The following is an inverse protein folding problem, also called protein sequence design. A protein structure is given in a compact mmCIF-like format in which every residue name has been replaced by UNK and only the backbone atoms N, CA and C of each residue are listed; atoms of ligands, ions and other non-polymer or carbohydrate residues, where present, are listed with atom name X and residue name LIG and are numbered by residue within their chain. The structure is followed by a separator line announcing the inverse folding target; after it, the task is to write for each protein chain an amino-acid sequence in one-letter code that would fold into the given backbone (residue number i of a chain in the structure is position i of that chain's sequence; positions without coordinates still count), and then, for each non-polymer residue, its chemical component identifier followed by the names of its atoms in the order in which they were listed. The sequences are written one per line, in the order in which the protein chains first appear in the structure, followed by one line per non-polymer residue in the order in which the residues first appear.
data_IF_562635542346
#
_entry.id   IF_562635542346
#
_cell.length_a   1.000
_cell.length_b   1.000
_cell.length_c   1.000
_cell.angle_alpha   90.00
_cell.angle_beta   90.00
_cell.angle_gamma   90.00
#
_symmetry.space_group_name_H-M   'P 1'
#
loop_
_entity.id
_entity.type
_entity.pdbx_description
1 polymer ?
#
# COMPACT_ATOMS: atom_id res chain seq x y z
N UNK A 1 7.97 5.78 -16.06
CA UNK A 1 7.13 4.90 -15.88
C UNK A 1 5.98 5.60 -15.45
N UNK A 2 4.55 4.85 -16.82
CA UNK A 2 3.82 5.56 -16.65
C UNK A 2 2.78 5.33 -14.94
N UNK A 3 1.80 5.86 -15.05
CA UNK A 3 0.90 6.28 -14.18
C UNK A 3 0.80 4.84 -13.58
N UNK A 4 -0.30 4.00 -14.28
CA UNK A 4 -0.79 2.90 -14.57
C UNK A 4 -0.06 1.96 -13.88
N UNK A 5 1.68 2.18 -14.31
CA UNK A 5 2.73 0.38 -14.18
C UNK A 5 2.93 1.00 -12.44
N UNK A 6 3.61 2.54 -12.17
CA UNK A 6 3.37 2.87 -10.74
C UNK A 6 2.19 2.17 -9.92
N UNK A 7 0.75 1.91 -10.28
CA UNK A 7 -0.04 1.44 -9.61
C UNK A 7 -0.13 0.21 -9.24
N UNK A 8 0.31 -0.58 -10.66
CA UNK A 8 1.05 -1.92 -11.04
C UNK A 8 1.59 -2.75 -9.84
N UNK A 9 2.82 -1.50 -9.72
CA UNK A 9 3.78 -2.04 -8.58
C UNK A 9 3.27 -1.97 -7.33
N UNK A 10 2.37 -0.90 -7.07
CA UNK A 10 2.27 -0.95 -5.70
C UNK A 10 1.35 -1.99 -4.85
N UNK A 11 0.31 -2.45 -6.24
CA UNK A 11 -0.66 -3.51 -5.83
C UNK A 11 0.47 -5.14 -5.78
N UNK A 12 1.35 -4.93 -6.32
CA UNK A 12 2.22 -6.23 -6.50
C UNK A 12 2.87 -6.24 -5.03
N UNK A 13 3.52 -5.06 -4.57
CA UNK A 13 4.40 -4.86 -3.29
C UNK A 13 3.39 -5.25 -2.00
N UNK A 14 2.38 -4.30 -2.27
CA UNK A 14 1.50 -4.16 -1.19
C UNK A 14 0.75 -5.86 -1.00
N UNK A 15 0.31 -6.40 -2.13
CA UNK A 15 -0.58 -7.87 -1.99
C UNK A 15 0.44 -9.13 -1.81
N UNK A 16 1.27 -9.13 -2.58
CA UNK A 16 2.60 -10.22 -1.67
C UNK A 16 3.29 -9.96 -0.68
N UNK A 17 2.62 -8.71 -0.13
CA UNK A 17 3.92 -8.60 1.24
C UNK A 17 5.24 -8.37 1.40
N UNK A 18 5.48 -7.38 -0.34
CA UNK A 18 7.34 -7.40 -0.32
C UNK A 18 7.70 -6.69 1.35
N UNK A 19 8.51 -7.19 1.58
CA UNK A 19 9.57 -6.46 2.68
C UNK A 19 10.56 -6.30 2.17
N UNK A 20 11.46 -4.75 2.36
CA UNK A 20 12.77 -4.74 2.12
C UNK A 20 13.61 -5.33 2.87
N UNK A 21 15.11 -5.93 2.51
CA UNK A 21 15.80 -6.60 3.37
C UNK A 21 17.01 -5.50 3.83
N UNK A 22 16.94 -4.41 2.90
CA UNK A 22 18.25 -3.33 3.74
C UNK A 22 17.12 -1.67 3.51
N UNK A 23 17.91 -0.65 3.82
CA UNK A 23 17.49 0.56 3.41
C UNK A 23 17.58 0.72 2.14
N UNK A 24 18.92 0.45 1.46
CA UNK A 24 18.88 0.59 -0.22
C UNK A 24 17.32 -0.34 -0.72
N UNK A 25 17.20 -1.09 -0.46
CA UNK A 25 16.16 -1.96 -1.11
C UNK A 25 14.72 -1.49 -0.72
N UNK A 26 14.83 -1.10 0.04
CA UNK A 26 13.53 0.22 0.90
C UNK A 26 13.00 1.30 -0.25
N UNK A 27 14.19 2.19 -0.82
CA UNK A 27 14.28 3.05 -1.94
C UNK A 27 13.80 2.62 -3.47
N UNK A 28 14.31 1.48 -3.53
CA UNK A 28 14.02 0.70 -4.84
C UNK A 28 12.67 0.56 -5.06
N UNK A 29 12.15 -0.18 -3.63
CA UNK A 29 10.26 -0.29 -3.44
C UNK A 29 9.52 0.79 -3.54
N UNK A 30 10.23 1.64 -2.93
CA UNK A 30 9.62 3.08 -2.96
C UNK A 30 8.87 3.46 -1.37
N UNK A 31 9.10 2.37 -0.47
CA UNK A 31 9.01 2.45 0.84
C UNK A 31 9.62 3.93 1.66
N UNK A 32 10.99 4.14 1.01
CA UNK A 32 11.81 5.78 1.22
C UNK A 32 11.83 6.36 0.28
N UNK A 33 11.80 7.50 0.35
CA UNK A 33 12.37 8.42 -0.96
C UNK A 33 13.47 8.70 -1.26
N UNK A 34 14.05 9.13 -2.14
CA UNK A 34 15.30 8.96 -2.60
C UNK A 34 16.40 10.09 -1.68
N UNK A 35 16.19 10.87 -0.96
CA UNK A 35 16.60 12.22 -0.07
C UNK A 35 16.18 11.39 1.14
N UNK A 36 15.20 10.30 1.52
CA UNK A 36 15.53 10.08 3.03
C UNK A 36 16.86 9.72 3.76
N UNK A 37 17.31 10.25 5.21
CA UNK A 37 18.60 9.93 5.27
C UNK A 37 18.84 8.44 5.84
N UNK A 38 19.94 7.67 5.52
CA UNK A 38 20.02 6.20 5.66
C UNK A 38 21.19 6.53 6.96
N UNK A 39 21.13 5.71 8.27
CA UNK A 39 22.05 5.60 9.30
C UNK A 39 22.93 4.15 9.37
N UNK A 40 23.80 4.13 8.85
CA UNK A 40 24.26 3.00 9.26
C UNK A 40 25.05 2.31 10.47
N UNK A 41 25.39 3.42 11.29
CA UNK A 41 25.43 3.16 12.70
C UNK A 41 24.42 3.81 13.78
N UNK A 42 23.67 2.22 14.24
CA UNK A 42 22.57 2.69 15.07
C UNK A 42 22.90 3.56 16.03
N UNK A 43 23.89 3.30 16.79
CA UNK A 43 24.36 4.45 18.06
C UNK A 43 24.02 5.67 17.56
N UNK A 44 23.95 6.05 16.62
CA UNK A 44 24.39 7.64 15.71
C UNK A 44 22.69 8.20 15.24
N UNK A 45 21.87 7.18 15.30
CA UNK A 45 20.60 7.20 14.97
C UNK A 45 19.49 8.40 15.64
N UNK A 46 19.31 8.10 17.16
CA UNK A 46 18.97 8.97 17.67
C UNK A 46 19.66 10.58 17.17
N UNK A 47 20.73 10.51 17.50
CA UNK A 47 21.21 12.07 17.14
C UNK A 47 21.17 12.78 15.90
N UNK A 48 21.49 11.74 14.52
CA UNK A 48 20.99 12.10 13.40
C UNK A 48 19.26 12.28 13.39
N UNK A 49 18.17 11.44 13.73
CA UNK A 49 17.07 11.97 13.78
C UNK A 49 16.74 13.51 14.34
N UNK A 50 17.33 13.41 15.34
CA UNK A 50 17.19 14.86 16.80
C UNK A 50 17.81 15.93 15.24
N UNK A 51 18.92 16.19 15.13
CA UNK A 51 19.61 16.82 14.26
C UNK A 51 18.74 16.99 12.88
N UNK A 52 17.96 16.09 12.58
CA UNK A 52 17.36 15.98 11.38
C UNK A 52 15.82 16.94 11.58
N UNK A 53 15.43 16.56 12.71
CA UNK A 53 13.75 17.27 13.02
C UNK A 53 14.43 18.88 13.32
N UNK A 54 15.23 18.77 13.96
CA UNK A 54 15.57 20.44 14.21
C UNK A 54 15.54 20.71 13.18
N UNK A 55 16.42 20.58 11.98
CA UNK A 55 16.51 21.11 10.92
C UNK A 55 15.14 21.54 10.41
N UNK A 56 14.52 20.30 10.23
CA UNK A 56 13.00 20.30 9.63
C UNK A 56 11.83 21.41 9.93
N UNK A 57 12.49 21.62 11.44
CA UNK A 57 11.35 22.24 12.26
C UNK A 57 11.76 23.62 11.38
N UNK A 58 12.46 24.16 11.29
CA UNK A 58 12.66 25.88 11.31
C UNK A 58 12.22 26.37 10.25
N UNK A 59 11.53 25.26 9.01
CA UNK A 59 10.71 25.98 7.86
C UNK A 59 9.30 25.22 7.59
N UNK A 60 8.70 24.32 8.91
CA UNK A 60 8.03 23.63 8.80
C UNK A 60 6.57 23.62 8.53
N UNK A 61 5.81 23.71 7.27
CA UNK A 61 4.53 23.88 6.95
C UNK A 61 4.22 22.92 6.91
N UNK A 62 2.45 22.71 7.41
CA UNK A 62 1.54 21.40 8.28
C UNK A 62 1.18 21.59 6.46
N UNK A 63 1.07 20.04 6.27
CA UNK A 63 0.91 19.38 5.21
C UNK A 63 -0.52 19.03 4.70
N UNK A 64 -0.78 19.82 3.61
CA UNK A 64 -2.39 19.26 3.38
C UNK A 64 -2.63 18.34 2.51
N UNK A 65 -3.54 17.51 2.47
CA UNK A 65 -4.45 16.51 1.69
C UNK A 65 -4.33 17.00 0.22
N UNK A 66 -3.84 16.18 -0.83
CA UNK A 66 -3.41 16.18 -2.29
C UNK A 66 -5.44 16.32 -2.69
N UNK A 67 -5.48 17.12 -3.38
CA UNK A 67 -6.60 16.98 -4.25
C UNK A 67 -7.19 16.58 -5.56
N UNK A 68 -5.81 16.19 -6.30
CA UNK A 68 -5.55 16.35 -7.75
C UNK A 68 -4.53 14.65 -8.07
N UNK A 69 -5.12 13.73 -7.00
CA UNK A 69 -4.80 12.17 -7.33
C UNK A 69 -5.23 11.59 -8.39
N UNK A 70 -4.66 12.04 -9.82
CA UNK A 70 -5.19 11.06 -11.36
C UNK A 70 -4.76 9.40 -10.90
N UNK A 71 -5.70 8.39 -11.06
CA UNK A 71 -5.57 7.28 -10.42
C UNK A 71 -6.76 6.18 -11.91
N UNK A 72 -6.07 5.18 -11.89
CA UNK A 72 -6.38 4.44 -13.65
C UNK A 72 -7.92 4.11 -13.41
N UNK A 73 -9.07 4.10 -11.96
CA UNK A 73 -10.41 3.99 -11.94
C UNK A 73 -10.41 2.57 -12.57
N UNK A 74 -11.81 2.25 -13.32
CA UNK A 74 -12.35 1.26 -13.30
C UNK A 74 -11.44 0.76 -14.50
N UNK A 75 -11.01 1.01 -15.45
CA UNK A 75 -10.22 0.24 -16.31
C UNK A 75 -8.94 -0.48 -15.97
N UNK A 76 -8.56 0.76 -15.12
CA UNK A 76 -6.75 -0.32 -13.94
C UNK A 76 -7.71 -1.52 -13.02
N UNK A 77 -8.71 -1.34 -12.43
CA UNK A 77 -9.71 -2.36 -11.79
C UNK A 77 -9.56 -3.56 -12.66
N UNK A 78 -10.26 -3.38 -13.62
CA UNK A 78 -10.47 -4.48 -14.25
C UNK A 78 -9.29 -5.59 -14.41
N UNK A 79 -8.27 -4.66 -15.03
CA UNK A 79 -7.04 -5.27 -15.40
C UNK A 79 -6.33 -6.18 -14.39
N UNK A 80 -6.06 -5.30 -13.05
CA UNK A 80 -5.72 -6.24 -12.09
C UNK A 80 -6.40 -7.08 -11.14
N UNK A 81 -7.98 -7.15 -11.31
CA UNK A 81 -9.08 -8.06 -11.54
C UNK A 81 -8.87 -9.28 -11.89
N UNK A 82 -8.36 -9.00 -13.54
CA UNK A 82 -8.42 -10.52 -14.25
C UNK A 82 -6.92 -10.78 -14.17
N UNK A 83 -5.45 -10.38 -13.50
CA UNK A 83 -4.45 -11.12 -13.19
C UNK A 83 -4.98 -11.96 -11.90
N UNK A 84 -5.63 -11.24 -10.98
CA UNK A 84 -5.75 -12.12 -9.83
C UNK A 84 -7.06 -13.68 -10.26
N UNK A 85 -7.48 -13.01 -10.53
CA UNK A 85 -8.74 -14.19 -11.56
C UNK A 85 -7.87 -15.53 -12.12
N UNK A 86 -6.46 -15.04 -12.75
CA UNK A 86 -5.82 -15.89 -13.31
C UNK A 86 -5.16 -16.79 -12.06
N UNK A 87 -4.16 -15.93 -11.20
CA UNK A 87 -3.80 -16.65 -10.31
C UNK A 87 -4.62 -17.74 -9.37
N UNK A 88 -6.06 -17.17 -9.46
CA UNK A 88 -6.69 -18.10 -8.91
C UNK A 88 -6.83 -19.46 -9.54
N UNK A 89 -7.28 -19.65 -10.44
CA UNK A 89 -6.89 -20.44 -11.87
C UNK A 89 -5.74 -21.68 -11.82
N UNK A 90 -4.68 -20.48 -11.51
CA UNK A 90 -3.26 -21.33 -11.75
C UNK A 90 -2.92 -21.74 -9.96
N UNK A 91 -4.02 -21.92 -8.90
CA UNK A 91 -4.03 -22.40 -7.86
C UNK A 91 -3.20 -21.35 -6.69
N UNK A 92 -2.88 -20.22 -7.49
CA UNK A 92 -1.49 -19.43 -6.47
C UNK A 92 -2.01 -18.93 -4.97
N UNK A 93 -3.19 -18.85 -5.37
CA UNK A 93 -4.07 -17.59 -4.35
C UNK A 93 -5.31 -18.35 -3.96
N UNK A 94 -5.69 -18.52 -2.29
CA UNK A 94 -7.09 -18.82 -2.16
C UNK A 94 -8.06 -17.90 -2.54
N UNK A 95 -9.30 -17.98 -2.26
CA UNK A 95 -10.59 -17.39 -2.57
C UNK A 95 -10.62 -16.19 -1.64
N UNK A 96 -9.73 -16.48 -0.69
CA UNK A 96 -9.86 -15.37 0.27
C UNK A 96 -9.02 -14.20 0.13
N UNK A 97 -7.97 -14.65 -0.42
CA UNK A 97 -6.89 -13.88 -1.20
C UNK A 97 -7.05 -13.10 -2.11
N UNK A 98 -8.22 -13.92 -3.30
CA UNK A 98 -9.01 -12.88 -4.48
C UNK A 98 -9.65 -12.13 -3.79
N UNK A 99 -10.29 -12.12 -2.93
CA UNK A 99 -11.00 -11.09 -2.22
C UNK A 99 -10.48 -9.81 -1.84
N UNK A 100 -9.41 -10.32 -0.65
CA UNK A 100 -8.53 -8.88 -0.66
C UNK A 100 -7.78 -8.11 -1.48
N UNK A 101 -7.32 -9.16 -2.82
CA UNK A 101 -6.93 -8.42 -3.90
C UNK A 101 -7.74 -7.46 -4.72
N UNK A 102 -9.07 -7.68 -4.83
CA UNK A 102 -10.54 -7.07 -5.12
C UNK A 102 -10.75 -5.52 -4.65
N UNK A 103 -10.22 -5.71 -3.01
CA UNK A 103 -10.80 -4.99 -2.36
C UNK A 103 -9.04 -4.05 -2.32
N UNK A 104 -7.66 -4.41 -2.46
CA UNK A 104 -6.86 -3.57 -2.28
C UNK A 104 -6.84 -2.72 -4.14
N UNK A 105 -7.19 -3.86 -5.38
CA UNK A 105 -7.27 -3.40 -6.41
C UNK A 105 -8.44 -2.10 -6.87
N UNK A 106 -9.59 -1.77 -5.62
CA UNK A 106 -10.49 -1.22 -5.78
C UNK A 106 -9.83 0.58 -4.97
N UNK A 107 -9.16 0.23 -4.12
CA UNK A 107 -8.77 0.87 -3.20
C UNK A 107 -7.72 1.71 -4.37
N UNK A 108 -6.68 1.05 -4.54
CA UNK A 108 -5.03 1.68 -5.34
C UNK A 108 -5.70 2.24 -6.83
N UNK A 109 -6.81 2.02 -6.94
CA UNK A 109 -7.50 2.69 -8.32
C UNK A 109 -8.38 3.63 -8.38
N UNK A 110 -8.49 3.86 -6.75
CA UNK A 110 -9.14 5.47 -6.71
C UNK A 110 -10.76 5.00 -6.72
N UNK A 111 -11.31 4.24 -6.38
CA UNK A 111 -12.54 3.59 -6.26
C UNK A 111 -13.40 3.47 -7.29
N UNK A 112 -15.18 4.41 -7.10
CA UNK A 112 -15.98 4.40 -8.25
C UNK A 112 -15.79 5.73 -9.15
N UNK A 113 -14.65 6.34 -7.78
CA UNK A 113 -14.70 8.36 -8.34
C UNK A 113 -13.85 8.21 -9.28
N UNK A 114 -12.57 7.84 -9.16
CA UNK A 114 -11.71 7.91 -9.86
C UNK A 114 -11.50 7.44 -11.50
N UNK A 115 -10.70 7.89 -12.42
CA UNK A 115 -10.89 7.79 -13.62
C UNK A 115 -9.80 8.50 -14.62
N UNK A 116 -9.75 8.58 -15.98
CA UNK A 116 -8.59 8.79 -16.73
C UNK A 116 -8.46 10.37 -16.55
N UNK A 117 -9.95 10.71 -16.81
CA UNK A 117 -9.91 12.50 -16.35
C UNK A 117 -10.73 12.84 -14.94
N UNK A 118 -11.12 12.16 -14.29
CA UNK A 118 -11.32 12.38 -12.69
C UNK A 118 -10.45 12.45 -11.75
N UNK A 119 -10.14 13.38 -11.11
CA UNK A 119 -9.06 12.88 -10.15
C UNK A 119 -10.01 13.24 -8.73
N UNK A 120 -9.50 12.50 -7.76
CA UNK A 120 -10.10 12.03 -6.07
C UNK A 120 -9.45 12.99 -5.28
N UNK A 121 -9.77 13.60 -4.18
CA UNK A 121 -8.87 13.71 -2.84
C UNK A 121 -8.55 12.62 -2.34
N UNK A 122 -6.74 12.62 -1.37
CA UNK A 122 -6.40 12.13 -0.96
C UNK A 122 -7.26 11.26 0.63
N UNK A 123 -8.41 12.38 1.15
CA UNK A 123 -9.13 11.58 2.31
C UNK A 123 -10.19 10.76 1.86
N UNK A 124 -10.70 10.87 0.54
CA UNK A 124 -11.72 9.84 -0.47
C UNK A 124 -11.07 8.35 -0.45
N UNK A 125 -9.83 8.64 -0.64
CA UNK A 125 -8.69 7.58 -0.74
C UNK A 125 -8.58 6.84 0.66
N UNK A 126 -8.59 7.60 2.26
CA UNK A 126 -8.18 7.21 3.12
C UNK A 126 -10.19 6.67 3.62
N UNK A 127 -11.05 7.23 3.45
CA UNK A 127 -12.25 6.73 3.28
C UNK A 127 -12.54 5.39 3.01
N UNK A 128 -12.23 5.02 1.50
CA UNK A 128 -12.50 3.66 1.11
C UNK A 128 -11.57 2.80 1.39
N UNK A 129 -10.38 3.08 1.98
CA UNK A 129 -9.28 2.03 2.41
C UNK A 129 -9.78 1.60 4.15
N UNK A 130 -10.31 2.62 4.50
CA UNK A 130 -11.09 2.08 5.88
C UNK A 130 -12.04 1.31 5.63
N UNK A 131 -13.14 1.89 4.66
CA UNK A 131 -14.27 0.90 4.46
C UNK A 131 -14.01 -0.58 3.75
N UNK A 132 -13.35 -0.60 2.59
CA UNK A 132 -12.28 -1.99 2.31
C UNK A 132 -11.90 -2.56 3.53
N UNK A 133 -11.15 -2.02 4.81
CA UNK A 133 -10.37 -2.86 5.82
C UNK A 133 -11.06 -3.23 6.54
N UNK A 134 -12.57 -2.54 7.61
CA UNK A 134 -13.72 -2.94 8.39
C UNK A 134 -14.64 -3.93 7.30
N UNK A 135 -14.96 -4.07 6.10
CA UNK A 135 -15.52 -5.10 5.35
C UNK A 135 -14.49 -6.52 5.46
N UNK A 136 -13.51 -6.24 5.68
CA UNK A 136 -12.45 -7.39 5.21
C UNK A 136 -12.63 -8.04 6.92
N UNK A 137 -12.10 -7.11 7.99
CA UNK A 137 -12.35 -7.53 9.00
C UNK A 137 -13.24 -7.92 10.00
N UNK A 138 -14.39 -7.75 9.46
CA UNK A 138 -15.61 -8.94 9.75
C UNK A 138 -15.79 -10.16 9.24
N UNK A 139 -14.79 -10.38 8.41
CA UNK A 139 -14.59 -11.87 8.25
C UNK A 139 -14.01 -12.50 8.82
N UNK A 140 -14.24 -14.08 9.61
CA UNK A 140 -13.65 -14.68 10.23
C UNK A 140 -11.92 -15.03 9.51
N UNK A 141 -11.96 -15.40 8.43
CA UNK A 141 -10.59 -15.68 7.76
C UNK A 141 -9.94 -14.74 8.01
N UNK A 142 -9.88 -13.82 7.35
CA UNK A 142 -9.14 -12.05 7.91
C UNK A 142 -9.15 -12.19 9.41
N UNK A 143 -9.55 -12.45 10.56
CA UNK A 143 -9.77 -12.63 11.86
C UNK A 143 -8.70 -13.26 12.75
N UNK A 144 -8.68 -14.82 11.96
CA UNK A 144 -7.98 -15.30 12.24
C UNK A 144 -6.49 -15.51 11.29
N UNK A 145 -6.36 -15.15 10.36
CA UNK A 145 -5.13 -14.70 9.47
C UNK A 145 -4.57 -13.46 10.65
N UNK A 146 -5.30 -12.64 11.51
CA UNK A 146 -4.36 -11.80 12.58
C UNK A 146 -4.48 -11.96 13.70
N UNK A 147 -5.34 -12.99 14.21
CA UNK A 147 -5.04 -13.82 15.39
C UNK A 147 -3.62 -14.82 15.28
N UNK A 148 -3.11 -15.08 14.46
CA UNK A 148 -2.16 -16.05 13.72
C UNK A 148 -1.16 -15.38 13.65
N UNK A 149 -1.16 -14.40 12.64
CA UNK A 149 0.38 -13.11 12.88
C UNK A 149 0.43 -12.68 14.35
N UNK A 150 -0.55 -12.30 15.24
CA UNK A 150 -0.55 -11.76 16.31
C UNK A 150 0.46 -12.81 17.17
N UNK A 151 0.02 -14.14 17.29
CA UNK A 151 0.36 -15.18 17.98
C UNK A 151 1.86 -16.02 17.60
N UNK A 152 1.98 -15.75 16.20
CA UNK A 152 3.26 -16.76 15.70
C UNK A 152 4.24 -15.78 15.20
N UNK A 153 3.89 -14.70 14.57
CA UNK A 153 4.88 -13.65 14.34
C UNK A 153 4.64 -14.29 12.57
N UNK A 154 4.04 -14.76 11.91
CA UNK A 154 3.72 -15.58 10.39
C UNK A 154 2.90 -15.16 9.75
N UNK A 155 2.56 -15.50 8.64
CA UNK A 155 1.42 -15.26 7.82
C UNK A 155 0.33 -16.57 7.89
N UNK A 156 -0.80 -16.82 7.73
CA UNK A 156 -1.60 -17.45 7.44
C UNK A 156 -2.23 -17.55 6.02
N UNK A 157 -2.22 -18.45 5.44
CA UNK A 157 -2.96 -18.80 4.28
C UNK A 157 -4.33 -19.56 4.38
N UNK A 158 -5.03 -19.46 4.08
CA UNK A 158 -6.17 -20.20 4.24
C UNK A 158 -7.43 -19.96 3.43
#
# INVERSE_FOLDING_TARGET
MGAFQKIKNTFEIVGFAKIAKSAEEAKELGYLNINDTIVLNRSHLLKVAKDKALELSEDYNIPTYRKDLKLPGAGGRTAMSMALKSFKIQGKISDHDLKIGEKLAYVLTGGNKAGLTKSVDEQYILDIEREAFLSLASEKLTQDRIRYMLKRGKPLRN
#
